data_IF_645121731180
#
_entry.id   IF_645121731180
#
_cell.length_a   1.000
_cell.length_b   1.000
_cell.length_c   1.000
_cell.angle_alpha   90.00
_cell.angle_beta   90.00
_cell.angle_gamma   90.00
#
_symmetry.space_group_name_H-M   'P 1'
#
loop_
_entity.id
_entity.type
_entity.pdbx_description
1 polymer ?
#
# COMPACT_ATOMS: atom_id res chain seq x y z
N UNK A 1 21.59 -7.75 -4.08
CA UNK A 1 20.95 -8.54 -3.88
C UNK A 1 19.75 -8.74 -4.89
N UNK A 2 19.15 -9.39 -6.09
CA UNK A 2 18.00 -9.59 -6.05
C UNK A 2 16.75 -10.29 -5.50
N UNK A 3 16.44 -9.37 -5.46
CA UNK A 3 14.82 -9.93 -4.71
C UNK A 3 13.72 -9.77 -5.45
N UNK A 4 13.06 -11.12 -5.73
CA UNK A 4 11.79 -10.87 -6.69
C UNK A 4 10.61 -10.88 -5.42
N UNK A 5 9.51 -9.78 -5.48
CA UNK A 5 8.23 -9.47 -4.50
C UNK A 5 7.19 -10.90 -5.47
N UNK A 6 6.87 -11.81 -4.65
CA UNK A 6 6.27 -12.77 -5.01
C UNK A 6 4.67 -12.21 -4.69
N UNK A 7 4.39 -11.44 -3.33
CA UNK A 7 2.96 -11.50 -2.62
C UNK A 7 3.46 -10.26 -1.37
N UNK A 8 2.19 -9.69 -1.29
CA UNK A 8 2.17 -8.32 -0.15
C UNK A 8 0.86 -8.41 0.16
N UNK A 9 0.75 -7.96 1.09
CA UNK A 9 -0.52 -7.90 2.21
C UNK A 9 -0.05 -6.86 3.65
N UNK A 10 -1.50 -6.51 4.00
CA UNK A 10 -1.30 -6.36 5.40
C UNK A 10 -2.04 -7.15 6.72
N UNK A 11 -1.15 -7.18 7.76
CA UNK A 11 -1.63 -7.78 9.11
C UNK A 11 -2.52 -6.58 10.33
N UNK A 12 -3.28 -6.58 10.73
CA UNK A 12 -4.37 -5.57 11.13
C UNK A 12 -4.14 -5.56 12.65
N UNK A 13 -3.81 -6.26 13.02
CA UNK A 13 -3.46 -6.80 14.31
C UNK A 13 -1.64 -7.65 15.01
N UNK A 14 -1.14 -6.55 15.50
CA UNK A 14 -0.45 -5.25 15.29
C UNK A 14 -0.27 -4.84 13.42
N UNK A 15 -0.80 -3.39 13.09
CA UNK A 15 -0.67 -3.08 12.05
C UNK A 15 0.41 -3.15 11.40
N UNK A 16 0.72 -3.67 10.51
CA UNK A 16 1.75 -4.69 9.56
C UNK A 16 2.05 -5.23 8.13
N UNK A 17 2.44 -4.12 7.37
CA UNK A 17 2.85 -4.91 5.85
C UNK A 17 3.85 -5.95 6.16
N UNK A 18 3.42 -7.05 5.18
CA UNK A 18 3.41 -8.23 4.72
C UNK A 18 4.19 -8.59 3.04
N UNK A 19 5.49 -8.65 3.03
CA UNK A 19 6.17 -8.85 1.99
C UNK A 19 6.53 -10.46 2.17
N UNK A 20 6.27 -11.24 0.69
CA UNK A 20 6.48 -12.85 0.21
C UNK A 20 7.73 -12.35 -0.66
N UNK A 21 8.73 -12.59 -0.36
CA UNK A 21 10.23 -12.39 -1.87
C UNK A 21 10.61 -13.69 -1.74
N UNK A 22 10.96 -13.80 -2.66
CA UNK A 22 12.13 -14.84 -3.45
C UNK A 22 13.33 -14.46 -3.51
N UNK A 23 14.60 -15.51 -2.85
CA UNK A 23 15.78 -14.59 -3.28
C UNK A 23 16.11 -15.36 -4.11
N UNK A 24 16.65 -15.17 -5.07
CA UNK A 24 17.34 -15.66 -6.11
C UNK A 24 18.35 -16.69 -6.04
N UNK A 25 19.12 -16.54 -4.97
CA UNK A 25 20.30 -16.96 -4.64
C UNK A 25 19.84 -18.49 -3.79
N UNK A 26 18.77 -18.70 -3.46
CA UNK A 26 18.34 -20.03 -2.01
C UNK A 26 17.77 -20.58 -3.14
N UNK A 27 16.45 -20.02 -3.60
CA UNK A 27 15.36 -20.32 -4.39
C UNK A 27 13.96 -20.83 -3.34
N UNK A 28 14.41 -20.00 -1.99
CA UNK A 28 13.65 -20.23 -0.86
C UNK A 28 12.76 -18.59 -0.77
N UNK A 29 11.60 -19.22 -0.62
CA UNK A 29 10.77 -18.09 -0.28
C UNK A 29 11.08 -17.55 0.87
N UNK A 30 10.92 -16.02 1.27
CA UNK A 30 11.13 -15.58 2.79
C UNK A 30 10.11 -14.72 2.89
N UNK A 31 9.52 -14.52 4.06
CA UNK A 31 8.53 -13.17 4.65
C UNK A 31 9.52 -11.90 5.15
N UNK A 32 8.65 -11.02 4.75
CA UNK A 32 9.55 -10.07 5.64
C UNK A 32 7.82 -9.24 6.10
N UNK A 33 8.43 -8.86 7.79
CA UNK A 33 6.76 -8.15 8.31
C UNK A 33 7.22 -6.55 8.66
N UNK A 34 7.11 -5.73 8.19
CA UNK A 34 7.70 -4.36 8.16
C UNK A 34 6.57 -3.69 9.27
N UNK A 35 6.73 -3.25 10.16
CA UNK A 35 5.45 -2.65 11.02
C UNK A 35 5.10 -1.41 10.87
N UNK A 36 4.02 -0.97 10.66
CA UNK A 36 3.36 0.39 10.77
C UNK A 36 3.36 0.86 12.08
N UNK A 37 3.98 2.12 12.29
CA UNK A 37 3.93 2.49 13.19
C UNK A 37 3.60 4.47 13.13
N UNK A 38 2.72 4.89 14.37
CA UNK A 38 2.51 6.17 14.24
C UNK A 38 1.62 5.93 13.18
N UNK A 39 0.63 5.48 12.54
CA UNK A 39 -0.33 5.35 11.62
C UNK A 39 -1.97 5.45 12.39
N UNK A 40 -2.67 6.08 11.96
CA UNK A 40 -4.09 6.56 12.73
C UNK A 40 -4.90 5.99 11.55
N UNK A 41 -6.53 6.35 12.06
CA UNK A 41 -7.52 6.62 11.02
C UNK A 41 -7.67 8.01 9.57
N UNK A 42 -6.39 8.94 10.53
CA UNK A 42 -6.71 9.95 9.73
C UNK A 42 -5.29 10.41 9.37
N UNK A 43 -4.44 9.45 9.52
CA UNK A 43 -3.10 9.95 8.67
C UNK A 43 -3.43 9.57 6.98
N UNK A 44 -2.47 10.60 6.46
CA UNK A 44 -2.65 10.17 4.55
C UNK A 44 -1.89 8.51 4.22
N UNK A 45 -2.35 8.47 3.73
CA UNK A 45 -1.94 6.72 2.85
C UNK A 45 -0.88 7.43 1.91
N UNK A 46 -0.56 8.01 1.10
CA UNK A 46 0.39 8.31 -0.06
C UNK A 46 1.56 8.73 0.73
N UNK A 47 1.54 9.81 1.73
CA UNK A 47 2.94 9.89 2.53
C UNK A 47 3.06 8.50 3.33
N UNK A 48 1.89 8.07 3.92
CA UNK A 48 2.69 6.24 4.43
C UNK A 48 3.26 5.62 3.29
N UNK A 49 2.65 4.88 2.32
CA UNK A 49 3.45 4.65 1.16
C UNK A 49 4.52 5.08 0.67
N UNK A 50 4.83 6.23 0.62
CA UNK A 50 6.13 7.17 0.60
C UNK A 50 7.14 6.71 1.21
N UNK A 51 6.91 7.18 2.71
CA UNK A 51 7.74 6.74 3.73
C UNK A 51 8.46 5.27 3.69
N UNK A 52 7.38 4.24 3.25
CA UNK A 52 7.65 2.92 3.93
C UNK A 52 8.61 2.40 2.21
N UNK A 53 8.06 3.53 0.84
CA UNK A 53 9.21 3.02 0.18
C UNK A 53 10.33 3.51 -0.11
N UNK A 54 10.38 4.81 0.47
CA UNK A 54 11.82 5.57 0.39
C UNK A 54 12.88 4.75 1.91
N UNK A 55 11.98 3.84 3.07
CA UNK A 55 12.59 3.45 4.11
C UNK A 55 13.87 3.05 3.75
N UNK A 56 15.34 3.23 3.95
CA UNK A 56 16.05 2.56 3.38
C UNK A 56 16.58 1.18 3.67
N UNK A 57 15.87 0.34 4.94
CA UNK A 57 15.97 -0.72 5.34
C UNK A 57 14.55 -1.59 4.41
N UNK A 58 13.89 -0.73 3.58
CA UNK A 58 12.95 -1.93 2.82
C UNK A 58 12.81 -1.33 1.51
N UNK A 59 13.81 -0.25 1.24
CA UNK A 59 13.53 -0.21 -0.36
C UNK A 59 13.93 -0.81 -1.27
N UNK A 60 15.26 -1.60 -1.06
CA UNK A 60 15.16 -2.92 -1.84
C UNK A 60 14.50 -4.02 -2.42
N UNK A 61 13.48 -4.01 -1.30
CA UNK A 61 12.68 -5.34 -1.45
C UNK A 61 11.76 -4.51 -2.06
N UNK A 62 11.22 -3.47 -1.76
CA UNK A 62 9.78 -2.75 -2.68
C UNK A 62 10.26 -1.54 -3.98
N UNK A 63 11.53 -2.21 -4.94
CA UNK A 63 11.65 -1.69 -5.94
C UNK A 63 10.26 -2.25 -6.91
N UNK A 64 10.09 -3.78 -7.03
CA UNK A 64 9.33 -4.39 -7.41
C UNK A 64 7.67 -3.50 -7.41
N UNK A 65 7.41 -3.05 -5.83
CA UNK A 65 6.09 -2.56 -5.95
C UNK A 65 5.62 -0.89 -6.08
N UNK A 66 5.14 -0.89 -6.91
CA UNK A 66 4.75 0.24 -7.33
C UNK A 66 3.94 1.26 -6.35
N UNK A 67 4.11 2.31 -6.19
CA UNK A 67 3.62 2.99 -5.17
C UNK A 67 1.99 3.13 -4.49
N UNK A 68 1.56 2.86 -5.58
CA UNK A 68 -0.21 2.62 -5.83
C UNK A 68 -0.42 1.70 -4.90
N UNK A 69 -0.43 0.48 -5.47
CA UNK A 69 -0.63 -0.49 -4.66
C UNK A 69 0.11 -0.59 -3.17
N UNK A 70 1.02 0.15 -2.68
CA UNK A 70 1.66 0.28 -1.09
C UNK A 70 0.13 1.15 -0.96
N UNK A 71 0.12 2.80 -1.44
CA UNK A 71 -1.29 2.99 -0.84
C UNK A 71 -2.49 2.66 -0.63
N UNK A 72 -2.58 1.77 -1.75
CA UNK A 72 -3.88 0.78 -1.55
C UNK A 72 -3.83 -0.20 -0.11
N UNK A 73 -2.62 -0.69 0.36
CA UNK A 73 -2.06 -1.25 1.37
C UNK A 73 -3.02 -0.45 2.67
N UNK A 74 -2.72 0.89 2.96
CA UNK A 74 -2.67 1.89 3.69
C UNK A 74 -4.28 2.07 3.70
N UNK A 75 -4.55 2.37 2.94
CA UNK A 75 -5.99 2.98 2.57
C UNK A 75 -6.83 1.60 2.94
N UNK A 76 -6.77 0.63 3.09
CA UNK A 76 -7.28 -1.02 3.67
C UNK A 76 -7.21 -0.99 5.12
N UNK A 77 -5.56 -0.43 5.58
CA UNK A 77 -5.23 -0.26 6.99
C UNK A 77 -6.51 0.51 7.95
N UNK A 78 -6.06 2.06 6.98
CA UNK A 78 -7.28 3.34 7.66
C UNK A 78 -8.78 2.68 7.77
N UNK A 79 -9.02 2.03 6.44
CA UNK A 79 -10.94 1.27 6.69
C UNK A 79 -10.67 0.60 8.17
N UNK A 80 -9.63 -0.41 8.13
CA UNK A 80 -10.25 -1.17 9.51
C UNK A 80 -9.91 -0.54 10.44
N UNK A 81 -8.77 0.58 10.35
CA UNK A 81 -8.92 1.40 12.09
C UNK A 81 -10.24 2.62 12.03
N UNK A 82 -11.07 2.69 10.64
CA UNK A 82 -11.97 3.12 10.98
C UNK A 82 -13.71 2.39 11.70
N UNK A 83 -13.09 1.19 11.47
CA UNK A 83 -13.99 -0.14 11.77
C UNK A 83 -14.98 -0.65 10.94
N UNK A 84 -14.22 0.18 9.70
CA UNK A 84 -15.29 -0.70 7.70
C UNK A 84 -14.19 -1.98 8.02
N UNK A 85 -15.54 -2.70 7.36
CA UNK A 85 -15.18 -4.29 6.52
C UNK A 85 -14.09 -3.82 5.85
N UNK A 86 -13.44 -5.38 5.25
CA UNK A 86 -12.27 -5.61 4.05
C UNK A 86 -13.35 -4.99 2.79
N UNK A 87 -14.59 -5.68 2.64
CA UNK A 87 -15.23 -5.53 1.51
C UNK A 87 -16.02 -3.57 1.67
N UNK A 88 -16.20 -3.09 2.70
CA UNK A 88 -16.83 -1.90 2.37
C UNK A 88 -15.57 -1.00 1.99
N UNK A 89 -13.80 -1.10 2.55
CA UNK A 89 -12.89 -0.71 2.47
C UNK A 89 -12.53 -0.97 0.62
N UNK A 90 -13.10 -1.79 -0.02
CA UNK A 90 -12.64 -2.27 -1.11
C UNK A 90 -13.26 -1.54 -2.09
N UNK A 91 -14.80 -1.22 -1.46
CA UNK A 91 -15.85 -0.85 -2.54
C UNK A 91 -15.34 1.10 -2.65
N UNK A 92 -14.95 1.51 -1.40
CA UNK A 92 -14.25 2.56 -1.22
C UNK A 92 -13.24 2.35 -2.23
N UNK A 93 -12.04 1.92 -2.29
CA UNK A 93 -11.11 2.19 -2.90
C UNK A 93 -11.53 2.26 -4.48
N UNK A 94 -12.00 1.23 -4.61
CA UNK A 94 -12.83 1.09 -6.67
C UNK A 94 -13.65 2.09 -6.74
N UNK A 95 -14.35 2.78 -5.91
CA UNK A 95 -15.01 3.90 -6.38
C UNK A 95 -13.66 4.89 -6.54
N UNK A 96 -12.91 5.03 -5.63
CA UNK A 96 -12.13 6.67 -5.70
C UNK A 96 -10.89 5.87 -6.81
N UNK A 97 -11.06 4.73 -7.36
CA UNK A 97 -10.03 4.03 -8.14
C UNK A 97 -10.72 4.28 -9.26
N UNK A 98 -12.02 4.47 -9.57
CA UNK A 98 -13.27 4.02 -10.98
C UNK A 98 -13.25 5.81 -11.59
N UNK A 99 -12.11 6.74 -11.08
CA UNK A 99 -12.09 7.56 -12.06
C UNK A 99 -12.04 7.20 -13.76
N UNK A 100 -12.97 7.87 -14.26
CA UNK A 100 -13.28 7.37 -15.81
C UNK A 100 -12.36 8.04 -16.30
N UNK A 101 -11.85 7.51 -17.47
CA UNK A 101 -10.32 8.26 -18.31
C UNK A 101 -11.21 9.12 -18.97
N UNK A 102 -12.52 9.77 -19.31
CA UNK A 102 -13.36 10.90 -19.63
C UNK A 102 -14.03 11.31 -18.97
N UNK A 103 -13.11 11.43 -17.41
CA UNK A 103 -12.96 12.94 -16.72
C UNK A 103 -12.23 13.53 -16.95
N UNK A 104 -12.31 14.67 -17.74
CA UNK A 104 -11.30 15.56 -17.91
C UNK A 104 -11.23 16.73 -16.77
N UNK A 105 -10.55 16.64 -15.99
CA UNK A 105 -10.51 17.09 -14.59
C UNK A 105 -9.59 18.53 -14.64
N UNK A 106 -9.93 19.19 -16.13
CA UNK A 106 -9.16 20.25 -16.58
C UNK A 106 -9.79 21.64 -17.24
N UNK A 107 -11.24 21.56 -16.05
CA UNK A 107 -12.20 22.78 -17.13
C UNK A 107 -12.07 24.08 -15.41
N UNK A 108 -11.00 24.83 -15.75
CA UNK A 108 -11.51 25.76 -14.50
C UNK A 108 -12.37 26.70 -15.26
N UNK A 109 -13.59 26.65 -14.54
CA UNK A 109 -14.99 27.15 -14.60
C UNK A 109 -14.08 28.83 -14.61
N UNK A 110 -13.98 29.56 -15.91
CA UNK A 110 -13.65 31.00 -16.33
C UNK A 110 -15.01 31.38 -15.95
N UNK A 111 -15.26 32.64 -14.70
CA UNK A 111 -16.36 33.07 -14.84
C UNK A 111 -16.47 34.69 -15.78
#
# INVERSE_FOLDING_TARGET
MTCTAKKWGIRLQPPAIILIYENEMKGKSRQRIMPVRNFSKFSDCNRAAEQLKNNPRHKSYLEQVSLRQLEQLFRFLRGNLRGQSLAETMEQIQRDTAIDPKEDLNRPEAR
#
